data_IF_128983047305
#
_entry.id   IF_128983047305
#
_cell.length_a   1.000
_cell.length_b   1.000
_cell.length_c   1.000
_cell.angle_alpha   90.00
_cell.angle_beta   90.00
_cell.angle_gamma   90.00
#
_symmetry.space_group_name_H-M   'P 1'
#
loop_
_entity.id
_entity.type
_entity.pdbx_description
1 polymer ?
#
# COMPACT_ATOMS: atom_id res chain seq x y z
N UNK A 1 -19.97 -9.70 -5.10
CA UNK A 1 -20.11 -8.94 -6.13
C UNK A 1 -21.49 -8.93 -6.95
N UNK A 2 -22.23 -8.16 -7.26
CA UNK A 2 -23.46 -7.95 -8.33
C UNK A 2 -23.06 -6.59 -9.02
N UNK A 3 -23.41 -7.81 -10.29
CA UNK A 3 -23.29 -6.70 -11.50
C UNK A 3 -22.23 -7.63 -12.60
N UNK A 4 -22.80 -6.98 -14.16
CA UNK A 4 -22.10 -7.43 -15.15
C UNK A 4 -20.38 -8.20 -14.94
N UNK A 5 -19.59 -9.40 -15.84
CA UNK A 5 -18.91 -9.75 -15.41
C UNK A 5 -17.79 -8.31 -15.51
N UNK A 6 -16.85 -8.64 -14.58
CA UNK A 6 -15.97 -7.76 -14.46
C UNK A 6 -14.61 -8.66 -14.01
N UNK A 7 -13.04 -8.33 -14.60
CA UNK A 7 -12.04 -8.51 -14.09
C UNK A 7 -11.51 -7.82 -13.15
N UNK A 8 -10.61 -8.94 -12.12
CA UNK A 8 -9.98 -8.30 -10.87
C UNK A 8 -8.64 -8.74 -10.97
N UNK A 9 -7.93 -7.83 -10.49
CA UNK A 9 -6.63 -8.22 -9.86
C UNK A 9 -5.69 -8.39 -8.30
N UNK A 10 -5.28 -8.56 -8.03
CA UNK A 10 -4.53 -8.36 -6.92
C UNK A 10 -3.18 -8.47 -6.83
N UNK A 11 -2.23 -7.60 -6.23
CA UNK A 11 -0.87 -7.33 -6.10
C UNK A 11 -0.38 -6.91 -4.62
N UNK A 12 0.52 -7.41 -4.39
CA UNK A 12 0.93 -7.94 -2.69
C UNK A 12 1.44 -9.10 -3.12
N UNK A 13 1.72 -9.16 -1.79
CA UNK A 13 2.13 -10.90 -0.89
C UNK A 13 0.22 -11.15 -0.30
N UNK A 14 -0.90 -11.27 -1.17
CA UNK A 14 -2.10 -11.24 -0.51
C UNK A 14 -2.49 -12.87 -0.71
N UNK A 15 -3.14 -13.46 0.51
CA UNK A 15 -3.90 -14.66 0.37
C UNK A 15 -5.03 -14.18 0.46
N UNK A 16 -5.97 -14.74 -0.79
CA UNK A 16 -7.46 -14.68 -1.14
C UNK A 16 -7.92 -15.59 -1.82
N UNK A 17 -9.32 -15.67 -1.85
CA UNK A 17 -10.21 -16.66 -2.38
C UNK A 17 -11.40 -15.49 -2.80
N UNK A 18 -11.82 -16.50 -4.59
CA UNK A 18 -13.16 -16.64 -5.02
C UNK A 18 -13.92 -17.89 -4.49
N UNK A 19 -14.78 -17.02 -4.47
CA UNK A 19 -16.11 -18.24 -4.03
C UNK A 19 -17.59 -18.25 -4.96
N UNK A 20 -17.42 -19.12 -6.06
CA UNK A 20 -18.34 -19.24 -7.18
C UNK A 20 -19.22 -20.19 -7.04
N UNK A 21 -20.55 -19.85 -6.32
CA UNK A 21 -21.64 -20.52 -6.00
C UNK A 21 -21.00 -21.45 -4.93
N UNK A 22 -20.70 -22.95 -5.15
CA UNK A 22 -19.95 -24.10 -4.14
C UNK A 22 -18.63 -24.21 -4.14
N UNK A 23 -17.80 -23.51 -5.33
CA UNK A 23 -16.63 -24.01 -5.41
C UNK A 23 -16.03 -22.57 -4.72
N UNK A 24 -14.61 -23.11 -4.39
CA UNK A 24 -13.79 -22.18 -3.64
C UNK A 24 -12.31 -22.13 -5.00
N UNK A 25 -12.09 -20.85 -5.04
CA UNK A 25 -10.80 -20.89 -6.39
C UNK A 25 -9.43 -19.80 -5.18
N UNK A 26 -8.10 -21.05 -5.27
CA UNK A 26 -7.24 -19.81 -4.49
C UNK A 26 -6.54 -19.35 -4.86
N UNK A 27 -6.50 -17.56 -4.93
CA UNK A 27 -6.33 -16.73 -6.11
C UNK A 27 -5.00 -16.41 -5.68
N UNK A 28 -4.29 -16.49 -6.94
CA UNK A 28 -2.97 -16.06 -7.23
C UNK A 28 -2.45 -14.55 -7.58
N UNK A 29 -2.11 -13.85 -6.91
CA UNK A 29 -1.36 -12.30 -6.92
C UNK A 29 -1.05 -12.07 -8.40
N UNK A 30 -0.80 -10.96 -9.07
CA UNK A 30 -0.54 -10.55 -10.38
C UNK A 30 -1.11 -11.89 -11.43
N UNK A 31 -2.13 -12.16 -11.41
CA UNK A 31 -3.11 -12.33 -11.87
C UNK A 31 -4.57 -11.90 -11.91
N UNK A 32 -4.91 -12.18 -13.15
CA UNK A 32 -6.15 -11.69 -13.62
C UNK A 32 -7.74 -12.43 -13.12
N UNK A 33 -8.67 -12.62 -12.65
CA UNK A 33 -9.55 -13.39 -12.44
C UNK A 33 -10.94 -12.54 -13.09
N UNK A 34 -11.90 -13.46 -13.65
CA UNK A 34 -13.13 -13.30 -13.49
C UNK A 34 -14.39 -12.96 -12.42
N UNK A 35 -14.63 -11.87 -12.08
CA UNK A 35 -16.37 -11.99 -10.87
C UNK A 35 -16.97 -11.97 -12.03
N UNK A 36 -18.37 -12.66 -11.90
CA UNK A 36 -19.74 -12.80 -12.35
C UNK A 36 -20.73 -12.56 -10.70
N UNK A 37 -22.00 -12.18 -11.72
CA UNK A 37 -23.35 -12.03 -10.45
C UNK A 37 -23.51 -12.64 -9.10
N UNK A 38 -22.78 -12.43 -8.40
CA UNK A 38 -22.82 -13.44 -7.01
C UNK A 38 -21.59 -13.91 -6.39
N UNK A 39 -20.95 -13.61 -7.32
CA UNK A 39 -19.42 -14.10 -6.94
C UNK A 39 -18.75 -13.54 -5.68
N UNK A 40 -17.45 -14.16 -4.68
CA UNK A 40 -17.65 -13.22 -3.01
C UNK A 40 -15.82 -13.47 -3.22
N UNK A 41 -15.22 -11.82 -3.43
CA UNK A 41 -13.95 -12.09 -3.44
C UNK A 41 -13.86 -11.81 -1.31
N UNK A 42 -12.87 -13.23 -0.94
CA UNK A 42 -12.45 -13.13 0.11
C UNK A 42 -10.95 -12.50 0.14
N UNK A 43 -10.56 -11.44 0.75
CA UNK A 43 -9.21 -11.51 1.08
C UNK A 43 -8.77 -11.84 2.96
N UNK A 44 -8.30 -12.89 3.00
CA UNK A 44 -7.69 -13.39 3.55
C UNK A 44 -6.56 -12.35 4.72
N UNK A 45 -5.51 -12.17 3.85
CA UNK A 45 -4.52 -12.08 5.15
C UNK A 45 -3.55 -10.97 3.56
N UNK A 46 -2.30 -10.30 4.24
CA UNK A 46 -1.04 -10.18 3.84
C UNK A 46 0.11 -10.50 4.24
N UNK A 47 1.05 -11.19 3.61
CA UNK A 47 1.83 -12.19 4.35
C UNK A 47 2.94 -11.69 4.48
N UNK A 48 4.02 -11.13 3.19
CA UNK A 48 5.02 -10.42 3.11
C UNK A 48 5.01 -8.88 3.04
N UNK A 49 4.07 -8.57 2.36
CA UNK A 49 3.83 -7.36 2.25
C UNK A 49 2.99 -6.18 3.38
N UNK A 50 2.57 -5.25 3.31
CA UNK A 50 2.41 -4.59 4.61
C UNK A 50 0.69 -4.00 3.87
N UNK A 51 1.03 -3.99 2.49
CA UNK A 51 -0.28 -3.20 1.59
C UNK A 51 -0.76 -4.46 0.36
N UNK A 52 -1.63 -4.55 0.15
CA UNK A 52 -2.00 -5.06 -0.87
C UNK A 52 -3.19 -4.40 -1.75
N UNK A 53 -3.35 -4.62 -3.36
CA UNK A 53 -3.98 -4.04 -3.97
C UNK A 53 -5.49 -4.35 -4.60
N UNK A 54 -6.29 -4.08 -4.68
CA UNK A 54 -6.97 -4.71 -5.27
C UNK A 54 -7.35 -3.88 -7.03
N UNK A 55 -7.26 -4.23 -8.33
CA UNK A 55 -7.92 -3.49 -9.13
C UNK A 55 -8.75 -3.94 -10.17
N UNK A 56 -9.16 -3.32 -10.72
CA UNK A 56 -10.91 -3.77 -11.75
C UNK A 56 -10.70 -3.21 -13.33
N UNK A 57 -10.67 -4.14 -13.97
CA UNK A 57 -11.45 -3.65 -15.10
C UNK A 57 -12.61 -2.43 -15.46
N UNK A 58 -12.76 -1.26 -14.43
CA UNK A 58 -13.72 -0.31 -14.33
C UNK A 58 -12.69 0.36 -13.98
N UNK A 59 -14.33 1.80 -13.66
CA UNK A 59 -13.91 2.91 -12.66
C UNK A 59 -14.83 2.93 -11.49
N UNK A 60 -14.26 2.48 -9.56
CA UNK A 60 -14.87 2.42 -8.56
C UNK A 60 -15.57 4.38 -8.80
N UNK A 61 -17.05 4.11 -8.61
CA UNK A 61 -17.81 5.42 -8.54
C UNK A 61 -17.51 6.05 -7.28
N UNK A 62 -16.69 7.24 -7.28
CA UNK A 62 -15.70 7.62 -6.04
C UNK A 62 -15.72 8.98 -6.26
N UNK A 63 -16.03 10.00 -5.38
CA UNK A 63 -16.05 11.32 -4.93
C UNK A 63 -14.59 11.84 -5.21
N UNK A 64 -13.93 12.88 -6.15
CA UNK A 64 -12.78 13.15 -6.63
C UNK A 64 -12.82 14.31 -5.28
N UNK A 65 -11.74 14.48 -4.50
CA UNK A 65 -11.07 15.65 -4.13
C UNK A 65 -9.77 16.34 -4.38
N UNK A 66 -9.64 17.44 -5.11
CA UNK A 66 -8.36 17.93 -5.79
C UNK A 66 -7.80 17.06 -6.78
N UNK A 67 -8.19 16.62 -7.75
CA UNK A 67 -8.11 15.72 -8.82
C UNK A 67 -7.87 14.08 -8.28
N UNK A 68 -7.97 13.69 -6.74
CA UNK A 68 -7.58 12.45 -6.48
C UNK A 68 -8.76 11.57 -6.13
N UNK A 69 -9.14 10.63 -5.97
CA UNK A 69 -9.98 9.43 -5.21
C UNK A 69 -9.37 9.06 -3.91
N UNK A 70 -8.04 9.18 -3.74
CA UNK A 70 -7.25 8.49 -3.30
C UNK A 70 -8.35 9.27 -1.34
N UNK A 71 -8.26 8.37 -0.25
CA UNK A 71 -8.86 8.59 1.17
C UNK A 71 -7.35 8.71 1.98
N UNK A 72 -7.18 9.70 2.64
CA UNK A 72 -6.64 9.98 4.03
C UNK A 72 -7.22 9.77 5.48
N UNK A 73 -7.27 9.06 5.59
CA UNK A 73 -8.36 8.61 7.32
C UNK A 73 -7.53 9.72 8.30
N UNK A 74 -6.29 10.15 8.33
CA UNK A 74 -5.87 10.88 8.91
C UNK A 74 -6.12 12.31 9.40
N UNK A 75 -6.22 12.63 7.46
CA UNK A 75 -6.84 13.88 7.92
C UNK A 75 -8.12 14.19 7.30
N UNK A 76 -9.10 12.71 7.20
CA UNK A 76 -10.34 13.16 7.41
C UNK A 76 -10.59 13.83 5.68
N UNK A 77 -9.81 13.51 4.59
CA UNK A 77 -9.67 14.15 3.21
C UNK A 77 -9.92 13.01 2.24
N UNK A 78 -10.65 13.00 1.11
CA UNK A 78 -10.76 12.42 0.37
C UNK A 78 -12.07 11.66 -0.26
N UNK A 79 -11.53 10.64 -0.58
CA UNK A 79 -13.04 9.38 -1.12
C UNK A 79 -13.86 9.23 0.63
N UNK A 80 -15.15 8.62 0.34
CA UNK A 80 -15.81 7.95 1.36
C UNK A 80 -15.86 9.23 2.55
N UNK A 81 -15.55 10.39 2.39
CA UNK A 81 -15.82 11.32 3.49
C UNK A 81 -14.40 11.69 3.87
N UNK A 82 -13.26 11.00 3.54
CA UNK A 82 -12.24 10.60 4.56
C UNK A 82 -11.94 9.75 5.41
N UNK A 83 -12.96 8.62 5.33
CA UNK A 83 -13.28 7.18 6.19
C UNK A 83 -12.99 6.12 5.93
N UNK A 84 -12.55 5.39 6.14
CA UNK A 84 -11.92 4.28 5.84
C UNK A 84 -13.40 3.04 5.67
N UNK A 85 -13.54 2.26 4.71
CA UNK A 85 -14.51 1.65 4.39
C UNK A 85 -15.15 0.67 5.76
N UNK A 86 -16.78 0.71 5.84
CA UNK A 86 -17.15 0.08 7.25
C UNK A 86 -18.10 -1.34 6.23
N UNK A 87 -18.05 -1.94 7.00
CA UNK A 87 -18.88 -3.44 6.95
C UNK A 87 -19.99 -3.04 6.29
N UNK A 88 -20.56 -3.67 5.51
CA UNK A 88 -21.58 -3.95 4.47
C UNK A 88 -21.75 -2.50 3.55
N UNK A 89 -20.79 -1.93 3.38
CA UNK A 89 -20.59 -0.52 2.21
C UNK A 89 -20.48 -1.07 1.07
N UNK A 90 -21.65 -0.26 0.04
CA UNK A 90 -21.87 -0.71 -1.08
C UNK A 90 -21.03 0.32 -1.90
N UNK A 91 -20.11 -0.25 -2.69
CA UNK A 91 -19.15 0.53 -3.35
C UNK A 91 -19.60 0.26 -5.42
N UNK A 92 -20.25 1.53 -5.82
CA UNK A 92 -20.31 1.42 -7.26
C UNK A 92 -19.22 1.62 -8.13
N UNK A 93 -19.55 0.33 -9.09
CA UNK A 93 -18.37 0.44 -10.23
C UNK A 93 -18.85 0.95 -11.69
N UNK A 94 -18.64 1.52 -12.52
CA UNK A 94 -18.86 1.96 -13.76
C UNK A 94 -17.59 1.57 -14.41
N UNK A 95 -18.11 2.46 -15.84
CA UNK A 95 -17.20 2.24 -17.38
C UNK A 95 -16.26 0.50 -16.68
N UNK A 96 -17.40 -0.01 -17.02
CA UNK A 96 -16.56 -1.94 -17.13
C UNK A 96 -16.48 -1.96 -18.24
N UNK A 97 -14.68 -2.77 -18.54
CA UNK A 97 -14.46 -3.20 -20.15
C UNK A 97 -14.20 -4.24 -19.98
N UNK A 98 -15.35 -4.72 -21.40
CA UNK A 98 -15.83 -6.13 -21.83
C UNK A 98 -14.59 -6.89 -22.36
N UNK A 99 -13.75 -6.48 -22.41
CA UNK A 99 -12.60 -7.50 -22.99
C UNK A 99 -12.06 -8.40 -21.76
N UNK A 100 -12.54 -9.23 -21.37
CA UNK A 100 -12.33 -10.37 -20.87
C UNK A 100 -11.26 -11.31 -20.69
N UNK A 101 -9.72 -10.50 -20.41
CA UNK A 101 -8.80 -11.67 -21.29
C UNK A 101 -8.32 -11.74 -19.50
N UNK A 102 -7.86 -13.16 -19.70
CA UNK A 102 -7.20 -13.69 -18.31
C UNK A 102 -5.50 -13.22 -18.56
N UNK A 103 -5.09 -12.60 -17.40
CA UNK A 103 -3.98 -12.01 -17.66
C UNK A 103 -2.65 -12.64 -16.79
N UNK A 104 -1.57 -13.13 -16.24
CA UNK A 104 -0.57 -13.08 -15.66
C UNK A 104 0.42 -12.41 -15.92
N UNK A 105 1.14 -12.14 -14.67
CA UNK A 105 2.88 -11.71 -15.00
C UNK A 105 3.72 -12.86 -14.65
N UNK A 106 4.36 -12.99 -15.80
CA UNK A 106 5.40 -14.53 -15.67
C UNK A 106 6.21 -14.25 -14.31
N UNK A 107 6.82 -13.13 -14.10
CA UNK A 107 7.64 -12.46 -12.94
C UNK A 107 7.34 -11.14 -12.38
N UNK A 108 7.51 -11.34 -11.14
CA UNK A 108 7.21 -10.37 -10.40
C UNK A 108 8.38 -10.00 -9.14
N UNK A 109 9.64 -9.36 -9.25
CA UNK A 109 10.36 -9.06 -8.29
C UNK A 109 9.96 -9.07 -6.73
N UNK A 110 9.76 -9.53 -5.92
CA UNK A 110 9.04 -8.79 -4.38
C UNK A 110 10.44 -8.98 -3.49
N UNK A 111 11.77 -9.50 -3.56
CA UNK A 111 12.46 -9.47 -2.69
C UNK A 111 13.43 -8.26 -2.91
N UNK A 112 13.41 -7.68 -2.04
CA UNK A 112 13.94 -6.50 -1.40
C UNK A 112 15.41 -6.79 -0.91
N UNK A 113 16.66 -7.12 -0.82
CA UNK A 113 17.37 -7.35 -0.23
C UNK A 113 17.97 -6.29 0.47
N UNK A 114 18.37 -5.17 0.16
CA UNK A 114 19.16 -4.03 0.19
C UNK A 114 18.47 -2.95 0.41
N UNK A 115 17.92 -2.02 1.04
CA UNK A 115 17.49 -0.40 0.42
C UNK A 115 18.76 -0.11 0.07
N UNK A 116 18.51 0.92 -0.79
CA UNK A 116 19.57 1.96 -1.59
C UNK A 116 19.16 3.23 -1.37
N UNK A 117 20.71 3.71 -0.42
CA UNK A 117 20.02 5.52 0.07
C UNK A 117 20.90 6.09 -0.28
N UNK A 118 20.92 7.64 0.04
CA UNK A 118 21.91 8.54 -0.89
C UNK A 118 21.49 9.49 0.19
N UNK A 119 22.63 10.80 0.30
CA UNK A 119 23.00 10.90 1.98
C UNK A 119 22.39 12.49 1.19
N UNK A 120 21.49 13.13 2.28
CA UNK A 120 20.67 13.76 2.19
C UNK A 120 21.23 15.22 2.80
N UNK A 121 20.12 16.65 2.72
CA UNK A 121 21.42 17.21 2.69
C UNK A 121 21.71 17.77 4.39
N UNK A 122 20.96 17.20 5.49
CA UNK A 122 21.14 17.40 6.58
C UNK A 122 22.03 15.97 7.16
N UNK A 123 22.87 15.48 6.48
CA UNK A 123 23.66 13.87 6.58
C UNK A 123 24.75 14.21 7.26
N UNK A 124 25.59 15.76 7.88
CA UNK A 124 26.60 15.92 8.41
C UNK A 124 25.80 16.35 9.85
N UNK A 125 24.85 16.56 10.41
CA UNK A 125 24.44 16.88 11.11
C UNK A 125 24.22 15.96 12.24
N UNK A 126 24.83 14.31 12.18
CA UNK A 126 24.76 13.40 12.50
C UNK A 126 26.38 13.10 12.97
N UNK A 127 26.53 12.54 14.28
CA UNK A 127 27.83 11.93 14.73
C UNK A 127 28.22 10.88 13.55
N UNK A 128 29.33 10.65 13.57
CA UNK A 128 29.64 9.83 12.99
C UNK A 128 29.74 8.22 13.71
N UNK A 129 29.35 8.09 14.90
CA UNK A 129 28.83 7.10 15.24
C UNK A 129 27.08 6.57 15.54
N UNK A 130 26.26 7.78 15.19
CA UNK A 130 25.23 7.82 15.05
C UNK A 130 25.10 7.29 12.99
N UNK A 131 25.85 7.58 12.49
CA UNK A 131 25.95 7.78 10.72
C UNK A 131 26.40 5.90 10.83
N UNK A 132 27.35 5.38 11.45
CA UNK A 132 27.52 3.57 11.76
C UNK A 132 26.52 3.13 12.54
N UNK A 133 25.06 3.61 13.17
CA UNK A 133 24.54 3.29 14.01
C UNK A 133 23.49 2.95 12.46
N UNK A 134 23.01 3.68 11.71
CA UNK A 134 21.99 3.82 10.93
C UNK A 134 22.44 2.89 10.20
N UNK A 135 23.95 2.26 9.55
CA UNK A 135 24.04 1.53 8.67
C UNK A 135 24.29 -0.15 9.02
N UNK A 136 24.73 -0.12 10.02
CA UNK A 136 24.77 -1.57 11.05
C UNK A 136 23.98 -2.14 11.73
N UNK A 137 23.08 -1.20 12.44
CA UNK A 137 22.03 -1.72 13.13
C UNK A 137 20.61 -2.12 12.03
N UNK A 138 20.02 -3.23 13.15
CA UNK A 138 19.20 -3.44 12.32
C UNK A 138 17.64 -2.61 13.14
N UNK A 139 16.54 -1.81 12.29
CA UNK A 139 15.74 -1.03 12.37
C UNK A 139 14.38 -2.13 12.38
N UNK A 140 13.32 -2.01 13.31
CA UNK A 140 12.13 -3.18 13.47
C UNK A 140 10.88 -2.13 12.65
N UNK A 141 9.69 -2.35 12.00
CA UNK A 141 8.61 -1.53 11.56
C UNK A 141 7.93 -1.35 12.68
N UNK A 142 7.70 -0.31 12.84
CA UNK A 142 6.90 -0.03 14.41
C UNK A 142 5.35 -0.04 13.76
N UNK A 143 4.62 -0.75 14.59
CA UNK A 143 2.65 -0.98 14.60
C UNK A 143 1.96 0.75 13.88
N UNK A 144 3.14 1.35 14.61
CA UNK A 144 2.55 2.72 14.19
C UNK A 144 2.94 3.59 12.76
N UNK A 145 3.30 2.43 11.87
CA UNK A 145 3.56 2.90 10.50
C UNK A 145 2.02 3.25 9.57
N UNK A 146 1.75 4.07 8.57
CA UNK A 146 0.13 4.42 7.89
C UNK A 146 1.46 4.52 6.52
N UNK A 147 0.37 4.52 5.54
CA UNK A 147 0.65 4.89 3.95
C UNK A 147 1.61 6.38 3.95
N UNK A 148 1.13 7.47 5.18
CA UNK A 148 1.95 8.58 5.31
C UNK A 148 3.67 8.57 5.33
N UNK A 149 4.04 7.24 6.44
CA UNK A 149 4.96 7.08 6.80
C UNK A 149 5.27 5.68 7.51
N UNK A 150 6.38 5.20 7.05
CA UNK A 150 6.74 4.02 7.75
C UNK A 150 8.12 4.22 9.28
N UNK A 151 7.32 4.11 10.65
CA UNK A 151 7.81 4.28 11.51
C UNK A 151 8.88 2.83 11.98
N UNK A 152 10.00 3.14 12.21
CA UNK A 152 11.02 2.40 12.09
C UNK A 152 11.73 2.59 13.83
N UNK A 153 11.86 1.22 14.64
CA UNK A 153 12.45 1.70 15.97
C UNK A 153 13.43 1.05 16.14
N UNK A 154 14.67 1.66 16.88
CA UNK A 154 15.93 0.90 17.08
C UNK A 154 16.50 1.34 17.86
N UNK A 155 18.17 1.58 17.75
CA UNK A 155 18.96 2.00 18.22
C UNK A 155 18.88 3.97 18.31
N UNK A 156 19.07 4.36 19.18
CA UNK A 156 18.78 5.99 18.78
C UNK A 156 20.18 6.47 17.96
N UNK A 157 20.36 7.22 17.14
CA UNK A 157 21.23 7.59 16.47
C UNK A 157 21.04 8.92 16.63
N UNK A 158 22.65 9.35 16.90
CA UNK A 158 22.70 10.79 17.37
C UNK A 158 23.33 11.78 16.68
N UNK A 159 22.53 13.15 17.04
CA UNK A 159 23.22 13.93 16.04
C UNK A 159 23.68 15.04 16.93
N UNK A 160 24.35 16.07 15.98
CA UNK A 160 25.60 16.64 17.02
C UNK A 160 25.14 18.34 16.71
N UNK A 161 23.67 18.62 16.55
CA UNK A 161 23.40 19.71 16.00
C UNK A 161 22.36 19.71 17.18
N UNK A 162 21.67 20.99 17.07
CA UNK A 162 20.42 21.09 17.86
C UNK A 162 19.23 20.33 16.51
N UNK A 163 18.20 19.44 17.56
CA UNK A 163 17.19 18.87 16.77
C UNK A 163 16.14 20.23 15.91
N UNK A 164 16.07 21.13 16.18
CA UNK A 164 15.50 22.36 16.36
C UNK A 164 16.01 23.09 14.76
N UNK A 165 15.61 22.13 13.13
CA UNK A 165 15.90 22.47 12.18
C UNK A 165 14.35 22.86 11.61
N UNK A 166 14.93 23.92 10.97
CA UNK A 166 13.47 24.32 9.98
C UNK A 166 12.84 23.68 9.11
N UNK A 167 11.54 23.32 8.98
CA UNK A 167 10.12 22.81 8.53
C UNK A 167 10.78 22.90 6.85
N UNK A 168 11.33 21.56 6.69
CA UNK A 168 11.27 21.66 4.92
C UNK A 168 10.21 20.95 4.08
N UNK A 169 9.99 20.62 2.86
CA UNK A 169 9.19 20.00 2.26
C UNK A 169 9.61 18.74 2.53
N UNK A 170 8.96 17.32 2.15
CA UNK A 170 9.71 16.16 2.14
C UNK A 170 8.69 15.67 1.02
N UNK A 171 9.43 14.75 0.16
CA UNK A 171 9.61 14.06 -0.86
C UNK A 171 9.24 12.51 -0.79
N UNK A 172 8.78 11.97 -1.18
CA UNK A 172 8.38 10.43 -1.11
C UNK A 172 9.84 9.94 -1.23
N UNK A 173 10.49 9.08 -0.22
CA UNK A 173 11.51 8.35 0.15
C UNK A 173 12.53 8.94 1.33
N UNK A 174 12.69 10.33 1.32
CA UNK A 174 13.07 10.54 2.63
C UNK A 174 12.97 9.82 4.05
N UNK A 175 14.09 9.82 4.54
CA UNK A 175 14.33 9.45 5.41
C UNK A 175 14.36 10.16 6.96
N UNK A 176 13.44 10.45 7.50
CA UNK A 176 13.32 11.73 8.55
C UNK A 176 14.01 10.87 10.14
N UNK A 177 14.96 11.46 10.79
CA UNK A 177 15.72 10.81 11.75
C UNK A 177 15.11 12.29 12.51
N UNK A 178 14.57 11.98 14.32
CA UNK A 178 14.34 13.16 14.80
C UNK A 178 14.89 13.02 15.90
#
# INVERSE_FOLDING_TARGET
>A
YHGDKINIAITGDVSFKIKNGYNFIDGECYQSFILENGDELDIISTNKSVYGYLAISGTFDLKFQWSSCSTNTKAKIGSNNGEKLSDNQKINVKEINNNFVNRKLNYVNTKIENIRVIKGTNFNYFSEEGKKIFFKNEFKVSKLSDRMGMRLEGKKIENIVDSNIRSEGLIKGVIQVP
#
